data_IF_221573734252
#
_entry.id   IF_221573734252
#
_cell.length_a   1.000
_cell.length_b   1.000
_cell.length_c   1.000
_cell.angle_alpha   90.00
_cell.angle_beta   90.00
_cell.angle_gamma   90.00
#
_symmetry.space_group_name_H-M   'P 1'
#
loop_
_entity.id
_entity.type
_entity.pdbx_description
1 polymer ?
#
# COMPACT_ATOMS: atom_id res chain seq x y z
N UNK A 1 -1.58 -18.80 11.67
CA UNK A 1 -2.92 -18.39 11.36
C UNK A 1 -2.97 -17.13 11.26
N UNK A 2 -3.93 -16.82 10.44
CA UNK A 2 -3.81 -15.28 9.91
C UNK A 2 -3.65 -13.94 10.77
N UNK A 3 -4.22 -13.67 11.91
CA UNK A 3 -4.15 -12.72 11.98
C UNK A 3 -3.05 -12.43 13.36
N UNK A 4 -2.35 -13.48 13.80
CA UNK A 4 -0.95 -13.33 14.92
C UNK A 4 -0.12 -13.12 13.80
N UNK A 5 -0.17 -13.13 12.84
CA UNK A 5 1.02 -12.57 12.30
C UNK A 5 1.59 -10.99 12.32
N UNK A 6 0.42 -10.03 12.57
CA UNK A 6 0.66 -8.65 13.02
C UNK A 6 0.76 -8.04 14.67
N UNK A 7 2.20 -8.64 14.73
CA UNK A 7 2.51 -8.76 16.40
C UNK A 7 2.49 -6.79 16.63
N UNK A 8 2.85 -5.97 15.51
CA UNK A 8 2.81 -4.58 15.70
C UNK A 8 1.60 -4.29 16.28
N UNK A 9 0.57 -4.67 15.44
CA UNK A 9 -0.75 -4.26 16.03
C UNK A 9 -1.53 -4.63 16.89
N UNK A 10 -0.46 -5.77 17.71
CA UNK A 10 -1.49 -6.96 18.84
C UNK A 10 -2.83 -6.82 19.72
N UNK A 11 -2.57 -5.18 20.36
CA UNK A 11 -3.93 -4.87 20.69
C UNK A 11 -5.16 -4.49 19.63
N UNK A 12 -5.11 -4.30 18.23
CA UNK A 12 -5.72 -4.23 17.32
C UNK A 12 -6.77 -5.72 17.39
N UNK A 13 -5.48 -6.56 17.02
CA UNK A 13 -5.70 -7.66 16.43
C UNK A 13 -6.87 -8.72 17.40
N UNK A 14 -6.25 -7.58 19.18
CA UNK A 14 -7.08 -8.52 20.34
C UNK A 14 -8.44 -8.09 20.72
N UNK A 15 -8.66 -6.66 20.31
CA UNK A 15 -10.01 -6.20 19.84
C UNK A 15 -10.73 -6.99 18.59
N UNK A 16 -10.55 -7.13 17.29
CA UNK A 16 -11.02 -7.78 16.08
C UNK A 16 -11.25 -9.05 16.74
N UNK A 17 -10.29 -9.98 17.49
CA UNK A 17 -10.99 -11.38 18.17
C UNK A 17 -12.22 -11.15 18.39
N UNK A 18 -11.74 -10.20 19.76
CA UNK A 18 -13.13 -10.31 20.67
C UNK A 18 -13.99 -10.34 19.95
N UNK A 19 -14.47 -8.94 18.91
CA UNK A 19 -15.62 -8.72 18.52
C UNK A 19 -15.96 -9.50 17.46
N UNK A 20 -15.44 -10.17 17.23
CA UNK A 20 -15.84 -11.65 16.03
C UNK A 20 -16.38 -12.98 17.19
N UNK A 21 -15.67 -13.01 18.24
CA UNK A 21 -16.25 -13.85 19.06
C UNK A 21 -17.51 -13.73 19.54
N UNK A 22 -17.31 -12.32 19.99
CA UNK A 22 -18.87 -11.67 20.08
C UNK A 22 -20.21 -11.84 19.44
N UNK A 23 -20.08 -11.95 17.89
CA UNK A 23 -20.43 -11.57 17.00
C UNK A 23 -20.90 -10.14 16.36
N UNK A 24 -19.84 -9.01 17.09
CA UNK A 24 -19.78 -7.81 17.44
C UNK A 24 -19.57 -6.99 16.29
N UNK A 25 -20.11 -7.44 14.87
CA UNK A 25 -19.10 -7.30 13.71
C UNK A 25 -19.59 -6.01 13.30
N UNK A 26 -19.16 -4.91 12.96
CA UNK A 26 -19.55 -3.54 12.04
C UNK A 26 -19.31 -3.71 10.55
N UNK A 27 -20.32 -2.92 9.79
CA UNK A 27 -20.72 -3.40 8.58
C UNK A 27 -19.29 -2.53 7.90
N UNK A 28 -18.87 -1.72 8.27
CA UNK A 28 -17.77 -0.69 7.20
C UNK A 28 -16.47 -0.53 8.70
N UNK A 29 -15.71 -0.78 8.06
CA UNK A 29 -14.14 -0.22 8.80
C UNK A 29 -12.79 0.22 7.67
N UNK A 30 -12.73 1.47 8.41
CA UNK A 30 -11.74 1.85 7.37
C UNK A 30 -10.39 2.20 8.17
N UNK A 31 -9.39 1.27 7.19
CA UNK A 31 -8.21 0.66 8.03
C UNK A 31 -7.07 2.13 7.21
N UNK A 32 -6.81 2.64 7.99
CA UNK A 32 -5.47 3.93 7.63
C UNK A 32 -4.28 3.20 8.09
N UNK A 33 -3.09 3.21 6.80
CA UNK A 33 -1.50 2.80 7.64
C UNK A 33 -0.98 3.23 6.67
N UNK A 34 -0.11 3.56 6.41
CA UNK A 34 1.66 3.84 5.64
C UNK A 34 1.50 2.98 4.48
N UNK A 35 2.20 3.61 3.44
CA UNK A 35 2.82 3.29 2.25
C UNK A 35 3.00 1.98 2.18
N UNK A 36 3.78 1.52 3.11
CA UNK A 36 4.91 0.43 3.52
C UNK A 36 3.86 -0.37 4.23
N UNK A 37 2.57 -0.40 4.77
CA UNK A 37 2.17 -1.37 5.46
C UNK A 37 1.13 -1.85 4.75
N UNK A 38 1.23 -3.38 4.39
CA UNK A 38 0.55 -4.56 3.75
C UNK A 38 -1.41 -4.46 4.05
N UNK A 39 -1.70 -3.41 4.01
CA UNK A 39 -3.49 -2.89 4.32
C UNK A 39 -4.14 -4.34 3.41
N UNK A 40 -3.64 -4.41 2.70
CA UNK A 40 -4.60 -5.56 1.74
C UNK A 40 -4.10 -7.13 2.25
N UNK A 41 -3.35 -7.26 2.63
CA UNK A 41 -2.92 -8.96 3.39
C UNK A 41 -3.77 -8.79 4.85
N UNK A 42 -3.85 -7.42 5.63
CA UNK A 42 -4.46 -7.33 7.08
C UNK A 42 -5.96 -7.41 6.60
N UNK A 43 -6.67 -7.41 5.58
CA UNK A 43 -7.99 -6.87 5.21
C UNK A 43 -8.38 -8.12 4.72
N UNK A 44 -7.51 -8.96 3.92
CA UNK A 44 -7.30 -10.29 3.97
C UNK A 44 -7.92 -11.22 5.38
N UNK A 45 -6.38 -11.42 6.13
CA UNK A 45 -6.37 -11.93 7.04
C UNK A 45 -7.19 -11.64 8.28
N UNK A 46 -7.99 -10.46 8.35
CA UNK A 46 -9.63 -9.56 8.91
C UNK A 46 -10.68 -11.01 8.26
N UNK A 47 -11.04 -10.51 7.07
CA UNK A 47 -11.90 -11.45 6.66
C UNK A 47 -12.05 -13.18 6.59
N UNK A 48 -10.54 -13.31 6.63
CA UNK A 48 -10.19 -14.66 7.04
C UNK A 48 -10.93 -15.33 8.68
N UNK A 49 -10.32 -14.57 9.22
CA UNK A 49 -10.65 -15.02 10.39
C UNK A 49 -12.56 -14.67 10.78
N UNK A 50 -12.79 -13.61 10.55
CA UNK A 50 -14.49 -13.72 10.19
C UNK A 50 -15.04 -14.53 9.68
N UNK A 51 -14.53 -15.44 8.24
CA UNK A 51 -15.01 -16.69 8.05
C UNK A 51 -14.91 -17.96 8.28
N UNK A 52 -14.21 -17.60 8.64
CA UNK A 52 -13.11 -19.38 9.41
C UNK A 52 -14.13 -20.06 10.43
N UNK A 53 -14.46 -21.53 9.89
CA UNK A 53 -15.10 -22.41 10.43
C UNK A 53 -14.27 -23.28 11.66
N UNK A 54 -13.17 -23.30 11.26
CA UNK A 54 -12.09 -24.11 12.38
C UNK A 54 -11.59 -23.71 13.33
N UNK A 55 -10.80 -21.47 13.12
CA UNK A 55 -10.72 -21.12 14.20
C UNK A 55 -11.10 -19.96 14.19
N UNK A 56 -12.37 -19.43 14.36
CA UNK A 56 -12.74 -18.25 14.42
C UNK A 56 -12.36 -17.22 14.89
N UNK A 57 -12.35 -15.98 14.41
CA UNK A 57 -11.13 -14.85 15.45
C UNK A 57 -9.73 -15.00 14.54
N UNK A 58 -9.65 -16.50 14.41
CA UNK A 58 -7.92 -16.20 13.56
C UNK A 58 -7.95 -16.21 12.35
N UNK A 59 -8.86 -17.27 11.85
CA UNK A 59 -8.06 -17.85 10.51
C UNK A 59 -7.20 -18.38 10.54
N UNK A 60 -7.23 -19.84 10.06
CA UNK A 60 -6.59 -20.80 9.92
C UNK A 60 -5.44 -21.20 8.93
N UNK A 61 -6.07 -20.77 8.11
CA UNK A 61 -5.21 -20.53 6.72
C UNK A 61 -5.16 -21.84 5.87
N UNK A 62 -5.82 -22.72 5.94
CA UNK A 62 -5.96 -24.09 5.71
C UNK A 62 -7.31 -24.64 5.22
N UNK A 63 -8.34 -24.19 5.74
CA UNK A 63 -9.76 -24.91 5.32
C UNK A 63 -10.09 -23.55 4.30
N UNK A 64 -10.89 -24.43 3.68
CA UNK A 64 -11.66 -23.73 2.17
C UNK A 64 -12.16 -22.21 2.07
N UNK A 65 -12.47 -21.99 3.16
CA UNK A 65 -12.98 -20.60 3.28
C UNK A 65 -11.95 -19.69 3.08
N UNK A 66 -10.91 -19.73 3.87
CA UNK A 66 -9.30 -19.29 4.33
C UNK A 66 -8.52 -19.10 2.91
N UNK A 67 -8.72 -20.45 2.01
CA UNK A 67 -8.02 -20.79 0.92
C UNK A 67 -8.46 -19.69 -0.23
N UNK A 68 -9.85 -19.62 -0.06
CA UNK A 68 -10.64 -19.07 -1.44
C UNK A 68 -10.36 -17.68 -1.22
N UNK A 69 -10.32 -16.82 -0.35
CA UNK A 69 -10.07 -15.49 0.17
C UNK A 69 -8.45 -15.19 -0.10
N UNK A 70 -7.24 -16.12 0.44
CA UNK A 70 -6.38 -15.87 -0.27
C UNK A 70 -5.65 -15.98 -1.47
N UNK A 71 -6.41 -16.86 -2.38
CA UNK A 71 -6.41 -16.80 -3.86
C UNK A 71 -7.47 -15.87 -4.71
N UNK A 72 -7.79 -14.98 -4.20
CA UNK A 72 -9.11 -13.87 -4.79
C UNK A 72 -10.09 -14.94 -5.63
N UNK A 73 -10.32 -16.51 -4.65
CA UNK A 73 -11.37 -17.15 -5.29
C UNK A 73 -12.44 -16.99 -4.62
N UNK A 74 -12.69 -16.19 -3.67
CA UNK A 74 -14.29 -16.24 -2.83
C UNK A 74 -15.32 -15.31 -4.03
N UNK A 75 -16.24 -15.94 -3.67
CA UNK A 75 -17.28 -15.52 -4.60
C UNK A 75 -18.22 -14.67 -3.89
N UNK A 76 -18.35 -14.38 -2.52
CA UNK A 76 -18.43 -13.15 -1.92
C UNK A 76 -17.72 -12.24 -1.91
N UNK A 77 -16.54 -11.98 -1.89
CA UNK A 77 -15.49 -11.16 -1.54
C UNK A 77 -15.42 -10.42 -3.41
N UNK A 78 -15.84 -8.88 -3.19
CA UNK A 78 -16.02 -8.11 -3.64
C UNK A 78 -14.70 -7.33 -3.62
N UNK A 79 -13.60 -6.98 -4.96
CA UNK A 79 -12.66 -6.15 -4.73
C UNK A 79 -12.58 -4.90 -5.58
N UNK A 80 -12.32 -4.01 -5.12
CA UNK A 80 -12.55 -2.56 -6.01
C UNK A 80 -10.99 -2.03 -5.82
N UNK A 81 -10.46 -1.52 -6.80
CA UNK A 81 -9.58 -0.91 -7.06
C UNK A 81 -9.24 0.01 -7.83
N UNK A 82 -8.11 1.37 -7.79
CA UNK A 82 -8.62 2.21 -8.52
C UNK A 82 -8.93 2.07 -10.63
N UNK A 83 -9.16 2.20 -11.24
CA UNK A 83 -8.60 2.29 -12.49
C UNK A 83 -8.19 3.62 -12.90
N UNK A 84 -7.05 2.99 -12.74
CA UNK A 84 -5.83 4.53 -13.47
C UNK A 84 -5.52 5.49 -11.73
N UNK A 85 -5.82 6.61 -11.84
CA UNK A 85 -5.35 7.32 -10.80
C UNK A 85 -6.28 7.63 -9.71
N UNK A 86 -7.95 7.07 -9.69
CA UNK A 86 -9.04 7.15 -8.70
C UNK A 86 -10.03 5.77 -9.15
N UNK A 87 -10.70 5.86 -7.96
CA UNK A 87 -11.78 4.95 -7.74
C UNK A 87 -12.98 5.66 -8.39
N UNK A 88 -13.50 5.50 -9.46
CA UNK A 88 -14.63 6.13 -9.94
C UNK A 88 -15.89 5.91 -9.27
N UNK A 89 -16.97 6.41 -9.84
CA UNK A 89 -18.87 6.22 -9.61
C UNK A 89 -19.17 5.06 -9.98
N UNK A 90 -18.69 4.54 -11.30
CA UNK A 90 -19.64 3.51 -11.64
C UNK A 90 -18.31 2.82 -11.03
N UNK A 91 -17.65 2.45 -10.39
CA UNK A 91 -17.33 0.99 -9.76
C UNK A 91 -18.25 0.74 -8.30
N UNK A 92 -18.01 2.03 -7.89
CA UNK A 92 -19.29 2.00 -6.65
C UNK A 92 -20.13 1.37 -7.35
N UNK A 93 -20.87 1.66 -8.11
CA UNK A 93 -22.53 1.79 -8.81
C UNK A 93 -22.14 -0.02 -8.80
N UNK A 94 -21.67 -0.61 -8.93
CA UNK A 94 -21.34 -2.07 -9.52
C UNK A 94 -20.75 -3.20 -8.22
N UNK A 95 -20.09 -1.99 -7.47
CA UNK A 95 -19.70 -2.69 -6.01
C UNK A 95 -21.10 -2.70 -5.71
N UNK A 96 -22.08 -2.18 -5.21
CA UNK A 96 -23.61 -2.10 -4.82
C UNK A 96 -24.23 -2.57 -5.15
N UNK A 97 -24.68 -2.99 -6.65
CA UNK A 97 -24.91 -4.23 -7.40
C UNK A 97 -24.90 -5.43 -6.90
N UNK A 98 -23.71 -5.65 -6.33
CA UNK A 98 -22.94 -6.91 -6.36
C UNK A 98 -23.27 -6.90 -4.97
N UNK A 99 -23.24 -6.54 -3.49
CA UNK A 99 -23.47 -6.26 -2.30
C UNK A 99 -24.94 -6.55 -2.05
N UNK A 100 -25.81 -6.13 -3.17
CA UNK A 100 -27.32 -6.30 -3.14
C UNK A 100 -27.98 -7.77 -2.94
N UNK A 101 -26.86 -8.42 -3.91
CA UNK A 101 -27.09 -10.01 -4.13
C UNK A 101 -26.77 -10.97 -2.81
N UNK A 102 -27.71 -11.94 -2.73
CA UNK A 102 -27.75 -12.77 -1.92
C UNK A 102 -26.48 -13.68 -1.75
N UNK A 103 -25.81 -13.63 -0.66
CA UNK A 103 -24.25 -14.51 -0.18
C UNK A 103 -24.51 -15.92 -0.65
N UNK A 104 -23.49 -16.45 -1.21
CA UNK A 104 -23.38 -17.82 -1.23
C UNK A 104 -23.04 -18.64 0.49
N UNK A 105 -22.14 -17.97 1.03
CA UNK A 105 -21.59 -18.23 2.15
C UNK A 105 -22.56 -17.01 2.93
N UNK A 106 -21.76 -16.87 4.50
CA UNK A 106 -22.77 -16.06 5.23
C UNK A 106 -22.96 -14.54 5.20
N UNK A 107 -21.90 -14.31 4.28
CA UNK A 107 -22.45 -12.72 4.20
C UNK A 107 -21.17 -12.21 2.50
N UNK A 108 -21.60 -11.18 2.17
CA UNK A 108 -20.90 -10.35 1.32
C UNK A 108 -19.95 -9.73 2.10
N UNK A 109 -18.62 -9.53 0.94
CA UNK A 109 -17.41 -9.03 1.96
C UNK A 109 -16.93 -8.02 0.76
N UNK A 110 -16.48 -6.66 1.01
CA UNK A 110 -15.62 -6.10 0.04
C UNK A 110 -14.22 -5.45 0.94
N UNK A 111 -13.51 -5.41 -0.07
CA UNK A 111 -12.54 -4.59 -0.31
C UNK A 111 -12.08 -3.79 -1.08
N UNK A 112 -11.83 -2.35 -1.07
CA UNK A 112 -12.07 -0.79 -1.60
C UNK A 112 -10.47 -0.99 -1.00
N UNK A 113 -9.81 -0.72 -1.83
CA UNK A 113 -7.96 -0.36 -2.24
C UNK A 113 -8.17 1.29 -2.54
N UNK A 114 -7.41 1.49 -1.80
CA UNK A 114 -6.92 3.12 -2.17
C UNK A 114 -7.81 4.02 -2.24
N UNK A 115 -9.24 3.45 -1.17
CA UNK A 115 -9.91 4.43 -1.09
C UNK A 115 -9.89 6.24 -0.91
N UNK A 116 -8.84 6.45 -0.59
CA UNK A 116 -8.47 7.84 -0.09
C UNK A 116 -8.37 8.42 -1.65
N UNK A 117 -8.25 7.87 -2.59
CA UNK A 117 -8.14 8.15 -3.96
C UNK A 117 -9.80 8.14 -4.70
N UNK A 118 -10.46 7.66 -4.19
CA UNK A 118 -12.31 7.87 -4.85
C UNK A 118 -12.58 9.35 -4.96
N UNK A 119 -13.15 9.51 -5.78
CA UNK A 119 -13.75 11.02 -6.28
C UNK A 119 -14.76 10.89 -4.96
N UNK A 120 -15.29 12.70 -5.74
CA UNK A 120 -15.52 13.10 -3.94
C UNK A 120 -17.28 12.19 -4.44
N UNK A 121 -17.84 12.22 -6.17
CA UNK A 121 -18.64 11.49 -6.44
C UNK A 121 -18.95 10.25 -5.87
N UNK A 122 -17.80 9.42 -6.00
CA UNK A 122 -18.40 8.44 -5.28
C UNK A 122 -18.13 8.15 -4.26
N UNK A 123 -17.24 8.62 -3.73
CA UNK A 123 -17.61 8.87 -1.98
C UNK A 123 -18.70 9.08 -1.76
N UNK A 124 -19.90 10.10 -2.13
CA UNK A 124 -21.30 10.61 -1.88
C UNK A 124 -22.09 9.40 -2.34
N UNK A 125 -21.80 8.31 -3.21
CA UNK A 125 -22.30 6.84 -3.32
C UNK A 125 -22.96 6.35 -2.35
N UNK A 126 -21.17 5.84 -2.20
CA UNK A 126 -21.04 4.69 -0.94
C UNK A 126 -21.64 5.24 0.17
N UNK A 127 -22.01 6.56 0.72
CA UNK A 127 -22.88 6.60 1.59
C UNK A 127 -24.30 5.97 1.88
N UNK A 128 -24.23 5.94 0.94
CA UNK A 128 -26.37 4.90 0.73
C UNK A 128 -25.89 3.52 1.41
N UNK A 129 -25.12 3.09 0.65
CA UNK A 129 -24.29 1.63 1.36
C UNK A 129 -24.28 1.52 2.80
N UNK A 130 -23.35 2.50 3.07
CA UNK A 130 -22.74 2.82 4.36
C UNK A 130 -24.10 3.23 5.74
N UNK A 131 -25.29 3.96 5.20
CA UNK A 131 -26.55 4.17 5.90
C UNK A 131 -27.66 3.34 6.05
N UNK A 132 -27.26 2.70 5.01
CA UNK A 132 -28.50 1.26 4.73
C UNK A 132 -27.32 0.26 3.85
N UNK A 133 -26.81 -0.74 5.01
CA UNK A 133 -25.82 -1.67 4.69
C UNK A 133 -27.03 -3.19 4.30
N UNK A 134 -26.63 -3.59 3.26
CA UNK A 134 -27.53 -4.58 2.63
C UNK A 134 -27.08 -6.06 3.02
N UNK A 135 -28.13 -6.70 3.93
CA UNK A 135 -27.71 -7.85 5.10
C UNK A 135 -26.46 -7.43 5.83
N UNK A 136 -25.89 -9.01 6.02
CA UNK A 136 -24.63 -8.83 7.00
C UNK A 136 -23.53 -8.68 5.90
N UNK A 137 -23.52 -7.58 4.62
CA UNK A 137 -22.30 -7.44 4.10
C UNK A 137 -21.29 -6.49 5.33
N UNK A 138 -20.06 -6.87 5.19
CA UNK A 138 -19.39 -6.18 5.47
C UNK A 138 -17.92 -5.32 4.38
N UNK A 139 -17.51 -4.30 4.86
CA UNK A 139 -17.07 -3.53 3.87
C UNK A 139 -15.36 -2.80 4.17
N UNK A 140 -14.46 -3.10 3.89
CA UNK A 140 -13.10 -2.65 4.17
C UNK A 140 -12.69 -1.68 3.27
N UNK A 141 -12.73 -0.35 4.18
CA UNK A 141 -11.94 0.19 3.10
C UNK A 141 -10.53 0.85 3.52
N UNK A 142 -9.34 1.07 2.50
CA UNK A 142 -8.47 1.15 2.94
C UNK A 142 -7.57 2.13 2.59
N UNK A 143 -6.57 2.91 3.36
CA UNK A 143 -6.27 4.28 2.90
C UNK A 143 -4.85 4.79 3.53
N UNK A 144 -4.08 5.58 2.64
CA UNK A 144 -3.46 5.95 3.47
C UNK A 144 -3.42 7.24 4.07
N UNK A 145 -3.93 7.95 3.58
CA UNK A 145 -4.44 9.08 4.54
C UNK A 145 -6.12 9.31 4.59
N UNK A 146 -6.69 9.23 5.84
CA UNK A 146 -8.02 8.74 6.15
C UNK A 146 -8.65 10.82 6.16
N UNK A 147 -7.81 11.92 5.84
CA UNK A 147 -8.21 13.10 6.07
C UNK A 147 -8.70 13.16 4.39
N UNK A 148 -8.47 12.54 3.30
CA UNK A 148 -8.93 12.63 2.25
C UNK A 148 -10.29 11.90 1.90
N UNK A 149 -11.18 11.58 3.10
CA UNK A 149 -11.94 10.59 3.00
C UNK A 149 -12.61 11.66 3.75
N UNK A 150 -14.19 11.94 2.64
CA UNK A 150 -15.18 12.85 3.45
C UNK A 150 -15.78 12.10 5.31
N UNK A 151 -16.00 12.92 5.82
CA UNK A 151 -15.96 13.44 7.25
C UNK A 151 -17.64 12.30 7.30
N UNK A 152 -18.25 12.24 6.88
CA UNK A 152 -19.49 11.67 6.58
C UNK A 152 -18.98 10.46 6.38
N UNK A 153 -18.17 9.84 5.53
CA UNK A 153 -17.48 8.47 5.60
C UNK A 153 -17.31 7.97 6.71
N UNK A 154 -15.73 8.97 7.16
CA UNK A 154 -15.41 8.36 8.73
C UNK A 154 -16.12 8.25 9.84
N UNK A 155 -17.34 8.95 9.65
CA UNK A 155 -18.17 9.33 10.90
C UNK A 155 -18.90 7.52 11.06
N UNK A 156 -19.22 6.85 9.76
CA UNK A 156 -19.97 5.47 9.85
C UNK A 156 -19.40 4.48 9.51
N UNK A 157 -17.65 4.85 9.69
CA UNK A 157 -16.92 3.45 9.78
C UNK A 157 -16.22 3.17 11.04
N UNK A 158 -15.82 2.42 11.22
CA UNK A 158 -14.97 2.00 12.49
C UNK A 158 -13.30 1.98 12.21
N UNK A 159 -12.51 2.94 12.41
CA UNK A 159 -11.39 3.81 12.19
C UNK A 159 -10.30 2.68 13.00
N UNK A 160 -9.78 2.32 12.00
CA UNK A 160 -8.52 1.62 13.02
C UNK A 160 -6.97 1.80 11.60
N UNK A 161 -5.86 2.30 12.83
CA UNK A 161 -4.45 3.05 11.85
C UNK A 161 -3.94 1.69 12.77
N UNK A 162 -3.12 1.49 11.40
CA UNK A 162 -2.18 -0.34 11.55
C UNK A 162 -0.84 0.65 11.33
N UNK A 163 -0.16 0.30 12.35
CA UNK A 163 1.51 0.46 12.44
C UNK A 163 2.27 -0.46 11.64
N UNK A 164 3.08 0.04 10.62
CA UNK A 164 4.23 -0.44 10.53
C UNK A 164 4.64 -1.74 11.22
N UNK A 165 5.18 -2.63 10.57
CA UNK A 165 5.77 -3.84 11.38
C UNK A 165 7.06 -2.83 11.79
N UNK A 166 7.26 -2.80 12.41
CA UNK A 166 8.72 -2.55 12.89
C UNK A 166 9.69 -3.96 12.55
N UNK A 167 10.22 -3.55 11.07
CA UNK A 167 11.29 -4.56 10.49
C UNK A 167 12.16 -5.06 11.13
N UNK A 168 12.49 -5.85 12.93
CA UNK A 168 13.35 -6.92 13.56
C UNK A 168 13.68 -7.43 12.08
N UNK A 169 14.58 -7.16 11.10
CA UNK A 169 14.86 -8.34 10.15
C UNK A 169 14.17 -9.48 9.74
N UNK A 170 13.86 -8.99 8.55
CA UNK A 170 12.98 -10.43 7.59
C UNK A 170 14.21 -10.11 6.86
N UNK A 171 15.15 -11.51 6.49
CA UNK A 171 16.44 -11.51 5.70
C UNK A 171 15.97 -11.17 4.08
N UNK A 172 14.80 -10.85 3.67
CA UNK A 172 14.07 -10.61 2.52
C UNK A 172 14.24 -9.35 2.41
N UNK A 173 14.43 -8.42 3.44
CA UNK A 173 14.32 -7.06 3.54
C UNK A 173 15.77 -6.42 3.74
N UNK A 174 16.53 -6.74 4.15
CA UNK A 174 17.86 -6.65 4.36
C UNK A 174 18.67 -6.58 2.91
N UNK A 175 18.54 -7.66 2.20
CA UNK A 175 18.76 -7.82 0.85
C UNK A 175 18.20 -7.01 0.02
N UNK A 176 16.78 -6.81 -0.10
CA UNK A 176 16.05 -6.29 -1.02
C UNK A 176 16.90 -4.40 -0.48
N UNK A 177 16.65 -4.38 0.67
CA UNK A 177 17.41 -3.23 0.98
C UNK A 177 18.99 -2.74 0.69
N UNK A 178 19.80 -3.93 0.47
CA UNK A 178 21.17 -3.56 0.32
C UNK A 178 21.61 -3.50 -1.18
N UNK A 179 20.06 -4.48 -2.52
CA UNK A 179 20.09 -4.14 -3.97
C UNK A 179 19.85 -2.52 -3.69
N UNK A 180 18.75 -1.94 -3.32
CA UNK A 180 18.36 -0.72 -3.17
C UNK A 180 19.88 0.44 -3.18
N UNK A 181 20.77 0.24 -2.03
CA UNK A 181 21.74 0.61 -1.53
C UNK A 181 22.60 0.40 -3.07
N UNK A 182 23.14 -0.83 -3.26
CA UNK A 182 24.11 -0.88 -4.19
C UNK A 182 23.66 -0.45 -5.57
N UNK A 183 22.35 0.08 -5.83
CA UNK A 183 21.73 0.56 -6.83
C UNK A 183 21.80 2.16 -6.97
N UNK A 184 21.50 2.64 -5.24
CA UNK A 184 22.13 4.36 -5.32
C UNK A 184 22.93 4.20 -5.62
N UNK A 185 23.83 3.72 -4.89
CA UNK A 185 25.35 3.74 -5.16
C UNK A 185 25.82 3.85 -6.57
N UNK A 186 25.91 2.88 -7.50
CA UNK A 186 25.97 2.60 -8.96
C UNK A 186 24.95 3.85 -9.78
N UNK A 187 24.11 4.81 -9.50
CA UNK A 187 23.20 5.57 -9.89
C UNK A 187 23.71 6.62 -9.57
N UNK A 188 24.49 7.23 -8.54
CA UNK A 188 25.62 8.58 -8.06
C UNK A 188 26.54 8.14 -8.58
N UNK A 189 27.53 7.30 -8.89
CA UNK A 189 28.87 7.07 -9.60
C UNK A 189 28.56 7.46 -10.67
N UNK A 190 27.27 6.75 -11.10
CA UNK A 190 27.43 7.36 -13.16
C UNK A 190 27.03 8.79 -12.95
N UNK A 191 26.14 8.94 -12.41
CA UNK A 191 26.08 10.75 -11.78
C UNK A 191 27.73 11.95 -11.69
N UNK A 192 28.21 10.89 -11.25
CA UNK A 192 29.20 11.89 -11.24
C UNK A 192 30.27 11.45 -12.35
N UNK A 193 30.28 10.13 -13.02
CA UNK A 193 31.39 10.32 -14.44
C UNK A 193 30.55 10.85 -15.81
N UNK A 194 29.77 11.02 -15.60
CA UNK A 194 28.92 11.52 -16.91
C UNK A 194 28.75 10.63 -17.87
N UNK A 195 28.45 9.27 -17.75
CA UNK A 195 28.29 8.27 -18.40
C UNK A 195 27.11 7.96 -19.21
N UNK A 196 27.52 7.23 -20.41
CA UNK A 196 26.13 6.94 -21.61
C UNK A 196 24.79 6.66 -21.20
N UNK A 197 23.70 7.23 -21.00
CA UNK A 197 22.19 6.43 -21.20
C UNK A 197 22.60 5.53 -20.94
N UNK A 198 22.87 4.45 -22.03
CA UNK A 198 23.19 3.06 -21.96
C UNK A 198 22.95 2.07 -20.37
N UNK A 199 24.44 2.77 -19.61
CA UNK A 199 24.81 2.30 -18.41
C UNK A 199 23.22 2.73 -17.57
N UNK A 200 23.09 3.55 -17.88
CA UNK A 200 22.12 3.93 -16.41
C UNK A 200 20.46 3.10 -16.75
N UNK A 201 20.82 2.93 -17.83
CA UNK A 201 19.19 1.75 -17.90
C UNK A 201 19.63 0.37 -17.46
N UNK A 202 20.67 0.11 -17.99
CA UNK A 202 21.43 -1.16 -17.84
C UNK A 202 21.14 -1.30 -16.07
N UNK A 203 21.46 -0.77 -14.85
CA UNK A 203 21.59 -0.35 -13.69
C UNK A 203 20.25 -0.25 -13.13
N UNK A 204 19.02 0.45 -13.86
CA UNK A 204 17.95 0.11 -14.04
C UNK A 204 17.26 -1.06 -14.07
N UNK A 205 17.65 -1.75 -15.06
CA UNK A 205 17.19 -2.88 -15.17
C UNK A 205 17.34 -3.65 -14.43
N UNK A 206 17.97 -4.33 -13.99
CA UNK A 206 19.02 -5.22 -13.10
C UNK A 206 18.44 -5.30 -11.78
N UNK A 207 18.30 -3.92 -11.33
CA UNK A 207 17.88 -3.47 -9.62
C UNK A 207 16.60 -2.91 -9.70
N UNK A 208 15.60 -2.52 -10.39
CA UNK A 208 14.04 -2.16 -10.47
C UNK A 208 13.53 -3.14 -11.10
N UNK A 209 12.14 -3.82 -10.43
CA UNK A 209 11.75 -4.53 -11.45
C UNK A 209 10.11 -4.44 -11.03
N UNK A 210 9.80 -3.76 -9.99
CA UNK A 210 8.50 -3.37 -9.75
C UNK A 210 8.42 -1.33 -8.73
N UNK A 211 7.60 -1.12 -8.95
CA UNK A 211 7.42 -0.05 -8.31
C UNK A 211 7.92 0.08 -7.07
N UNK A 212 8.32 -0.92 -5.70
CA UNK A 212 8.32 -0.68 -4.96
C UNK A 212 10.06 -0.84 -4.46
N UNK A 213 10.21 -1.61 -5.47
CA UNK A 213 12.00 -1.36 -5.60
C UNK A 213 12.23 0.33 -6.56
N UNK A 214 11.65 0.80 -6.67
CA UNK A 214 11.54 1.97 -7.30
C UNK A 214 11.93 3.04 -5.95
N UNK A 215 10.54 2.73 -5.19
CA UNK A 215 10.45 3.51 -4.15
C UNK A 215 11.49 3.62 -3.05
N UNK A 216 11.96 2.07 -2.64
CA UNK A 216 13.06 2.14 -2.23
C UNK A 216 14.68 2.26 -2.68
N UNK A 217 15.16 2.47 -3.89
CA UNK A 217 15.99 2.74 -4.61
C UNK A 217 15.99 4.46 -4.27
N UNK A 218 14.63 5.15 -4.20
CA UNK A 218 15.01 6.89 -4.37
C UNK A 218 15.02 7.01 -3.09
N UNK A 219 14.46 6.27 -1.81
CA UNK A 219 14.70 6.60 -0.89
C UNK A 219 16.46 5.91 -0.04
N UNK A 220 16.84 4.99 -0.69
CA UNK A 220 18.48 4.84 -0.72
C UNK A 220 18.84 6.19 -1.37
N UNK A 221 18.52 6.45 -2.29
CA UNK A 221 19.43 8.02 -2.87
C UNK A 221 19.39 9.05 -2.22
N UNK A 222 18.12 9.48 -1.50
CA UNK A 222 18.08 10.59 -0.68
C UNK A 222 18.38 10.47 0.55
N UNK A 223 19.26 9.05 1.40
CA UNK A 223 19.80 8.95 2.28
C UNK A 223 21.48 9.38 2.06
N UNK A 224 21.95 8.50 1.09
CA UNK A 224 22.77 8.82 -0.03
C UNK A 224 23.28 10.61 0.05
N UNK A 225 22.86 11.40 -0.82
CA UNK A 225 22.85 12.30 -0.47
C UNK A 225 22.63 12.99 0.57
N UNK A 226 22.34 12.92 1.68
CA UNK A 226 22.25 13.28 2.67
C UNK A 226 23.53 13.22 3.36
N UNK A 227 24.37 11.93 3.21
CA UNK A 227 25.46 11.51 3.70
C UNK A 227 26.45 12.64 3.27
N UNK A 228 26.51 12.48 1.91
CA UNK A 228 27.00 13.27 0.88
C UNK A 228 27.29 14.91 1.69
N UNK A 229 25.97 15.33 1.84
CA UNK A 229 25.82 17.00 2.25
C UNK A 229 26.28 17.18 3.83
N UNK A 230 26.19 15.99 4.76
CA UNK A 230 26.41 15.38 5.41
C UNK A 230 28.34 15.43 6.41
N UNK A 231 28.56 15.28 4.53
CA UNK A 231 30.09 15.35 4.51
C UNK A 231 30.76 13.76 5.16
N UNK A 232 29.77 12.78 5.54
CA UNK A 232 29.83 11.77 5.96
C UNK A 232 29.80 10.52 4.84
N UNK A 233 30.41 10.91 3.51
CA UNK A 233 30.50 9.67 2.62
C UNK A 233 31.79 10.45 1.72
N UNK A 234 32.79 9.39 1.23
CA UNK A 234 33.86 10.03 0.68
C UNK A 234 33.48 10.94 -0.72
N UNK A 235 32.58 11.07 -1.16
CA UNK A 235 32.02 11.73 -2.63
C UNK A 235 31.75 13.20 -2.05
N UNK A 236 31.75 13.79 -0.69
CA UNK A 236 30.86 14.94 -0.33
C UNK A 236 32.22 16.11 -1.03
N UNK A 237 33.26 15.56 -0.79
CA UNK A 237 34.04 17.01 -2.07
C UNK A 237 34.02 16.97 -3.40
N UNK A 238 33.05 15.80 -4.11
CA UNK A 238 32.75 16.05 -5.56
C UNK A 238 31.54 17.00 -5.81
N UNK A 239 30.41 16.90 -5.07
CA UNK A 239 28.98 17.61 -4.98
C UNK A 239 29.65 19.10 -4.27
N UNK A 240 28.51 19.90 -5.10
CA UNK A 240 28.23 21.14 -4.85
C UNK A 240 26.98 21.24 -3.89
N UNK A 241 26.74 21.66 -2.66
CA UNK A 241 25.85 21.69 -1.89
C UNK A 241 24.68 22.03 -2.28
N UNK A 242 24.61 23.26 -3.55
CA UNK A 242 23.50 23.54 -4.33
C UNK A 242 22.88 22.20 -5.41
N UNK A 243 24.05 21.54 -6.15
CA UNK A 243 23.51 20.23 -6.74
C UNK A 243 22.72 19.17 -6.08
N UNK A 244 23.16 18.80 -4.78
CA UNK A 244 22.50 18.09 -3.97
C UNK A 244 21.28 18.43 -3.50
N UNK A 245 21.21 20.05 -3.54
CA UNK A 245 19.72 20.17 -2.75
C UNK A 245 18.57 19.99 -4.56
N UNK A 246 18.89 20.13 -5.51
CA UNK A 246 18.55 20.39 -6.62
C UNK A 246 18.24 18.95 -7.01
N UNK A 247 19.02 17.98 -6.68
CA UNK A 247 18.93 16.25 -7.20
C UNK A 247 17.69 15.85 -6.20
N UNK A 248 17.75 16.18 -4.61
CA UNK A 248 16.50 16.00 -3.74
C UNK A 248 15.27 16.53 -4.27
N UNK A 249 15.19 17.67 -4.68
CA UNK A 249 14.09 17.86 -5.46
C UNK A 249 13.56 17.54 -6.39
N UNK A 250 14.26 16.97 -7.57
CA UNK A 250 13.81 15.73 -8.14
C UNK A 250 13.96 14.89 -8.29
N UNK A 251 14.15 14.11 -6.62
CA UNK A 251 13.90 12.63 -6.26
C UNK A 251 12.15 12.79 -5.63
N UNK A 252 11.91 13.73 -5.17
CA UNK A 252 10.48 14.18 -4.37
C UNK A 252 9.73 14.48 -5.77
N UNK A 253 10.13 14.95 -6.89
CA UNK A 253 9.07 15.16 -7.91
C UNK A 253 8.86 13.26 -8.56
N UNK A 254 9.96 13.04 -8.66
CA UNK A 254 10.07 11.16 -9.02
C UNK A 254 9.04 10.65 -8.31
N UNK A 255 9.43 10.87 -6.92
CA UNK A 255 8.06 10.19 -5.59
C UNK A 255 6.94 10.41 -6.05
N UNK A 256 6.43 11.49 -6.09
CA UNK A 256 4.85 12.46 -6.80
C UNK A 256 4.73 11.43 -7.67
N UNK A 257 5.33 11.93 -9.06
CA UNK A 257 4.84 10.73 -9.93
C UNK A 257 4.62 9.32 -9.96
N UNK A 258 5.96 8.58 -8.96
CA UNK A 258 5.47 7.12 -8.39
C UNK A 258 4.00 6.91 -7.56
N UNK A 259 3.70 7.82 -6.58
CA UNK A 259 2.53 8.26 -6.19
C UNK A 259 1.39 8.15 -6.87
N UNK A 260 1.33 9.01 -8.17
CA UNK A 260 0.78 9.30 -9.24
C UNK A 260 0.34 8.42 -10.00
N UNK A 261 1.25 7.12 -9.49
CA UNK A 261 0.60 6.05 -10.80
C UNK A 261 1.77 6.13 -12.06
N UNK A 262 2.52 6.82 -12.18
CA UNK A 262 3.12 7.31 -13.22
C UNK A 262 3.85 5.64 -13.58
N UNK A 263 4.10 4.55 -14.87
CA UNK A 263 5.09 3.94 -14.67
C UNK A 263 6.47 4.49 -13.61
N UNK A 264 6.71 3.67 -13.21
CA UNK A 264 8.15 3.64 -12.64
C UNK A 264 9.02 3.62 -13.37
N UNK A 265 9.23 2.92 -14.30
CA UNK A 265 10.43 2.96 -15.57
C UNK A 265 10.81 4.24 -15.74
N UNK A 266 9.53 4.81 -16.08
CA UNK A 266 9.65 6.90 -16.62
C UNK A 266 9.87 7.27 -15.95
N UNK A 267 9.23 7.68 -14.42
CA UNK A 267 9.58 8.17 -13.95
C UNK A 267 11.00 8.33 -13.11
N UNK A 268 11.62 7.02 -12.41
CA UNK A 268 13.12 7.28 -12.92
C UNK A 268 14.25 7.35 -14.01
N UNK A 269 13.55 7.29 -15.51
CA UNK A 269 14.06 7.66 -16.33
C UNK A 269 14.39 8.90 -16.52
N UNK A 270 13.40 9.75 -16.42
CA UNK A 270 12.87 10.79 -16.48
C UNK A 270 13.57 12.07 -15.40
N UNK A 271 14.21 11.52 -14.13
CA UNK A 271 14.82 11.73 -12.58
C UNK A 271 16.08 11.59 -13.25
N UNK A 272 16.45 10.22 -13.65
CA UNK A 272 17.80 10.69 -14.10
C UNK A 272 18.78 11.03 -15.18
N UNK A 273 17.71 11.96 -16.31
CA UNK A 273 17.85 12.45 -17.53
C UNK A 273 18.34 13.86 -17.08
N UNK A 274 17.02 14.36 -15.65
CA UNK A 274 17.24 15.50 -15.38
C UNK A 274 18.37 16.08 -14.30
N UNK A 275 18.80 15.00 -13.80
CA UNK A 275 20.17 14.84 -13.13
C UNK A 275 21.21 14.85 -13.90
N UNK A 276 21.52 14.60 -15.10
CA UNK A 276 22.24 14.41 -16.05
C UNK A 276 22.45 15.75 -16.84
N UNK A 277 21.92 16.34 -16.51
CA UNK A 277 22.12 17.56 -17.31
C UNK A 277 22.33 18.67 -16.43
#
# INVERSE_FOLDING_TARGET
MSLTRWKENEKLVGRIRQSICEGNISHAYLIEGDTCVDKIGFAKDFLKALSCRVAPGEGCDTCADCRKIDHDNCEDLYRVEADGISVKDDVIEKLQGNLARKPLGPRNMAIIADADTMTVRAQNRLLKTLEEPQGDAVMLLLCDNRENMLETIRSRCIGWHLQPEETADAPQSEAEGERARDCADALVDWILDGEGFFQMKQILAQNVKNRDDAFRVLDAMEHLFRDILLGKDARSKLFRPEEIMRYVTLLEEARRDLIWKVNYNYALKDLLIKIGK
#
